data_IF_550435736365
#
_entry.id   IF_550435736365
#
_cell.length_a   1.000
_cell.length_b   1.000
_cell.length_c   1.000
_cell.angle_alpha   90.00
_cell.angle_beta   90.00
_cell.angle_gamma   90.00
#
_symmetry.space_group_name_H-M   'P 1'
#
loop_
_entity.id
_entity.type
_entity.pdbx_description
1 polymer ?
#
# COMPACT_ATOMS: atom_id res chain seq x y z
N UNK A 1 34.53 18.90 -4.90
CA UNK A 1 33.68 20.40 -5.76
C UNK A 1 32.00 19.64 -6.15
N UNK A 2 32.14 18.77 -7.09
CA UNK A 2 30.49 17.87 -7.30
C UNK A 2 30.12 17.33 -6.30
N UNK A 3 30.29 16.54 -4.99
CA UNK A 3 29.90 16.40 -4.30
C UNK A 3 29.13 17.44 -3.49
N UNK A 4 30.27 18.45 -3.01
CA UNK A 4 29.97 19.86 -2.30
C UNK A 4 28.40 20.14 -2.66
N UNK A 5 28.84 20.36 -4.39
CA UNK A 5 27.86 20.93 -4.94
C UNK A 5 26.43 20.24 -5.02
N UNK A 6 26.48 18.74 -4.34
CA UNK A 6 25.38 17.66 -4.57
C UNK A 6 24.88 18.29 -3.23
N UNK A 7 25.47 18.41 -1.78
CA UNK A 7 25.61 18.48 -0.51
C UNK A 7 24.10 19.90 -0.70
N UNK A 8 24.79 20.92 -1.14
CA UNK A 8 24.12 22.38 -0.96
C UNK A 8 22.75 21.89 -2.06
N UNK A 9 22.59 21.03 -3.20
CA UNK A 9 21.45 20.95 -4.01
C UNK A 9 20.59 20.60 -2.98
N UNK A 10 20.99 19.28 -1.83
CA UNK A 10 20.33 18.76 -1.05
C UNK A 10 19.72 19.00 0.39
N UNK A 11 20.27 20.10 0.47
CA UNK A 11 20.46 20.81 1.48
C UNK A 11 18.56 22.29 1.32
N UNK A 12 18.97 22.74 -0.20
CA UNK A 12 18.05 23.30 -0.57
C UNK A 12 16.64 22.41 -1.10
N UNK A 13 16.65 21.38 -1.04
CA UNK A 13 15.23 20.36 -1.52
C UNK A 13 14.71 20.51 0.24
N UNK A 14 15.73 20.48 1.38
CA UNK A 14 14.60 20.77 1.81
C UNK A 14 13.74 21.22 2.66
N UNK A 15 13.93 22.69 2.01
CA UNK A 15 13.21 23.65 2.20
C UNK A 15 11.72 23.59 1.77
N UNK A 16 11.52 22.93 0.74
CA UNK A 16 10.03 22.71 0.22
C UNK A 16 9.72 21.43 1.27
N UNK A 17 10.17 20.74 1.64
CA UNK A 17 9.73 19.28 2.23
C UNK A 17 9.29 20.35 3.78
N UNK A 18 10.01 20.56 4.24
CA UNK A 18 9.82 21.37 5.70
C UNK A 18 8.73 22.49 5.30
N UNK A 19 8.60 23.16 4.44
CA UNK A 19 7.07 23.82 4.29
C UNK A 19 5.99 23.36 4.20
N UNK A 20 6.24 22.24 3.12
CA UNK A 20 4.84 21.08 2.58
C UNK A 20 4.52 21.03 4.45
N UNK A 21 5.27 20.28 5.41
CA UNK A 21 4.94 19.45 6.34
C UNK A 21 4.36 20.83 7.52
N UNK A 22 4.91 22.04 7.30
CA UNK A 22 4.51 23.13 8.29
C UNK A 22 2.91 23.57 7.83
N UNK A 23 2.70 23.90 6.75
CA UNK A 23 1.46 23.81 5.80
C UNK A 23 0.15 23.11 5.68
N UNK A 24 0.68 21.34 6.03
CA UNK A 24 -0.01 20.32 5.96
C UNK A 24 -0.72 20.22 7.35
N UNK A 25 0.52 20.59 8.09
CA UNK A 25 0.13 20.27 9.73
C UNK A 25 -0.77 21.16 10.23
N UNK A 26 -1.08 22.30 9.93
CA UNK A 26 -1.71 23.35 10.11
C UNK A 26 -2.75 23.90 9.16
N UNK A 27 -3.07 23.85 8.40
CA UNK A 27 -4.07 23.88 7.44
C UNK A 27 -4.04 22.88 6.18
N UNK A 28 -3.82 21.72 6.65
CA UNK A 28 -3.86 20.40 5.65
C UNK A 28 -5.66 20.06 5.60
N UNK A 29 -5.74 19.55 4.47
CA UNK A 29 -7.39 19.11 4.36
C UNK A 29 -7.46 18.01 5.69
N UNK A 30 -8.31 17.33 6.44
CA UNK A 30 -8.56 16.61 7.71
C UNK A 30 -9.47 15.20 6.91
N UNK A 31 -8.37 14.53 6.74
CA UNK A 31 -8.96 12.92 6.24
C UNK A 31 -9.47 12.39 7.72
N UNK A 32 -11.05 11.99 6.98
CA UNK A 32 -12.08 11.78 8.25
C UNK A 32 -12.48 10.06 7.40
N UNK A 33 -11.33 9.44 6.96
CA UNK A 33 -11.10 7.86 6.94
C UNK A 33 -10.20 6.96 7.63
N UNK A 34 -10.48 6.10 7.28
CA UNK A 34 -9.27 5.14 8.61
C UNK A 34 -7.59 4.66 7.46
N UNK A 35 -8.01 4.93 6.17
CA UNK A 35 -7.13 4.68 4.99
C UNK A 35 -7.14 5.90 4.02
N UNK A 36 -6.38 7.00 4.07
CA UNK A 36 -5.99 7.99 3.59
C UNK A 36 -6.05 7.42 1.70
N UNK A 37 -4.69 6.53 1.68
CA UNK A 37 -3.99 5.52 0.84
C UNK A 37 -5.31 4.88 -0.33
N UNK A 38 -6.22 4.33 0.33
CA UNK A 38 -7.31 3.30 0.05
C UNK A 38 -6.61 1.78 -0.17
N UNK A 39 -5.38 1.34 -0.28
CA UNK A 39 -4.77 0.16 -0.10
C UNK A 39 -3.85 -0.58 0.94
N UNK A 40 -4.14 -0.05 1.85
CA UNK A 40 -3.19 -0.02 3.30
C UNK A 40 -2.85 -1.18 3.86
N UNK A 41 -2.03 -1.90 4.33
CA UNK A 41 -2.23 -3.45 4.44
C UNK A 41 -2.09 -3.45 6.41
N UNK A 42 -0.96 -3.05 6.06
CA UNK A 42 -0.84 -3.78 7.77
C UNK A 42 -2.24 -3.02 8.91
N UNK A 43 -2.08 -3.26 9.91
CA UNK A 43 -2.63 -3.11 10.95
C UNK A 43 -3.18 -1.64 11.28
N UNK A 44 -2.02 -0.77 11.02
CA UNK A 44 -2.00 0.82 10.87
C UNK A 44 -3.03 1.43 10.45
N UNK A 45 -3.72 0.69 9.12
CA UNK A 45 -4.77 1.47 8.16
C UNK A 45 -6.14 1.16 8.19
N UNK A 46 -6.30 0.61 9.90
CA UNK A 46 -7.56 -0.18 10.13
C UNK A 46 -7.84 0.24 11.28
N UNK A 47 -7.35 1.64 11.33
CA UNK A 47 -7.64 2.55 13.04
C UNK A 47 -8.18 3.78 12.31
N UNK A 48 -8.69 4.96 12.60
CA UNK A 48 -8.92 6.10 12.53
C UNK A 48 -7.43 7.16 12.47
N UNK A 49 -7.93 8.17 11.24
CA UNK A 49 -7.52 8.96 11.41
C UNK A 49 -7.63 10.30 12.34
N UNK A 50 -7.65 10.49 13.36
CA UNK A 50 -5.74 10.42 14.18
C UNK A 50 -6.09 9.02 14.56
N UNK A 51 -5.03 8.34 15.11
CA UNK A 51 -5.46 7.12 15.95
C UNK A 51 -5.97 7.48 17.86
N UNK A 52 -6.81 6.68 18.15
CA UNK A 52 -7.18 6.87 19.19
C UNK A 52 -5.98 6.61 20.24
N UNK A 53 -6.03 6.90 21.82
CA UNK A 53 -4.92 7.02 22.67
C UNK A 53 -4.62 5.60 22.70
N UNK A 54 -5.24 4.51 22.69
CA UNK A 54 -4.64 2.91 22.87
C UNK A 54 -4.59 2.21 21.43
N UNK A 55 -4.52 3.17 20.43
CA UNK A 55 -3.90 2.82 18.79
C UNK A 55 -5.48 1.78 18.25
N UNK A 56 -6.29 1.10 18.65
CA UNK A 56 -7.60 0.47 18.03
C UNK A 56 -8.45 0.48 19.31
N UNK A 57 -10.11 1.47 18.25
CA UNK A 57 -11.36 1.08 18.99
C UNK A 57 -11.46 -0.52 18.89
N UNK A 58 -11.41 -0.93 18.59
CA UNK A 58 -11.44 -2.73 17.73
C UNK A 58 -10.55 -3.21 17.09
N UNK A 59 -10.35 -4.49 17.26
CA UNK A 59 -9.32 -4.98 16.88
C UNK A 59 -9.62 -5.92 15.37
N UNK A 60 -9.58 -5.77 14.24
CA UNK A 60 -9.99 -6.60 13.34
C UNK A 60 -9.47 -8.44 13.38
N UNK A 61 -10.33 -9.32 12.62
CA UNK A 61 -9.73 -10.55 12.54
C UNK A 61 -8.38 -10.88 11.62
N UNK A 62 -7.16 -11.42 12.51
CA UNK A 62 -6.15 -11.48 11.60
C UNK A 62 -5.91 -12.86 10.83
N UNK A 63 -5.56 -12.76 9.71
CA UNK A 63 -5.92 -14.01 8.68
C UNK A 63 -5.08 -14.18 8.10
N UNK A 64 -4.16 -12.86 7.49
CA UNK A 64 -2.60 -12.91 6.81
C UNK A 64 -2.21 -12.04 7.21
N UNK A 65 -1.33 -11.46 6.33
CA UNK A 65 0.22 -10.20 7.11
C UNK A 65 -0.59 -9.23 5.96
N UNK A 66 -1.88 -8.89 5.54
CA UNK A 66 -2.52 -7.87 4.93
C UNK A 66 -3.92 -7.46 5.44
N UNK A 67 -3.66 -7.39 6.96
CA UNK A 67 -5.33 -7.61 7.58
C UNK A 67 -5.94 -6.38 7.55
N UNK A 68 -5.38 -5.09 7.04
CA UNK A 68 -6.59 -3.68 6.75
C UNK A 68 -6.97 -3.96 5.33
N UNK A 69 -5.93 -4.65 4.88
CA UNK A 69 -6.80 -4.57 3.11
C UNK A 69 -7.55 -5.54 2.78
N UNK A 70 -7.97 -6.97 3.68
CA UNK A 70 -9.13 -7.93 3.80
C UNK A 70 -10.15 -7.18 4.12
N UNK A 71 -9.83 -6.28 5.33
CA UNK A 71 -11.34 -5.59 6.06
C UNK A 71 -12.13 -5.06 4.91
N UNK A 72 -10.84 -3.90 4.11
CA UNK A 72 -11.66 -2.82 3.28
C UNK A 72 -12.23 -3.51 1.53
N UNK A 73 -11.62 -5.08 1.33
CA UNK A 73 -11.75 -5.76 0.58
C UNK A 73 -11.62 -6.84 0.76
N UNK A 74 -13.38 -7.77 1.04
CA UNK A 74 -13.63 -8.90 1.26
C UNK A 74 -13.81 -9.80 0.15
N UNK A 75 -14.42 -8.75 -1.03
CA UNK A 75 -13.98 -9.82 -2.57
C UNK A 75 -13.02 -10.14 -3.09
N UNK A 76 -11.69 -9.88 -2.53
CA UNK A 76 -10.44 -9.93 -3.10
C UNK A 76 -9.44 -10.87 -2.15
N UNK A 77 -10.03 -11.35 -1.03
CA UNK A 77 -9.43 -12.70 -0.53
C UNK A 77 -9.00 -13.69 -1.25
N UNK A 78 -10.15 -14.06 -1.56
CA UNK A 78 -10.28 -15.50 -2.47
C UNK A 78 -9.05 -15.47 -3.70
N UNK A 79 -9.14 -14.32 -3.98
CA UNK A 79 -8.42 -14.50 -5.50
C UNK A 79 -6.80 -14.33 -4.71
N UNK A 80 -6.43 -13.36 -3.70
CA UNK A 80 -5.06 -13.08 -3.31
C UNK A 80 -4.88 -14.50 -2.57
N UNK A 81 -5.03 -15.29 -2.16
CA UNK A 81 -4.94 -16.52 -1.75
C UNK A 81 -4.98 -17.29 -3.10
N UNK A 82 -5.60 -17.54 -3.77
CA UNK A 82 -5.47 -18.48 -5.14
C UNK A 82 -3.85 -17.60 -6.21
N UNK A 83 -4.15 -16.54 -5.99
CA UNK A 83 -2.64 -15.85 -6.84
C UNK A 83 -0.98 -15.76 -6.29
N UNK A 84 -1.31 -16.00 -4.36
CA UNK A 84 -0.23 -15.93 -3.62
C UNK A 84 0.98 -17.13 -3.74
N UNK A 85 1.03 -17.67 -5.20
CA UNK A 85 1.93 -18.83 -4.97
C UNK A 85 2.29 -18.68 -6.41
N UNK A 86 2.00 -18.18 -7.44
CA UNK A 86 2.19 -18.25 -9.23
C UNK A 86 3.45 -17.73 -9.26
N UNK A 87 3.70 -16.51 -8.38
CA UNK A 87 4.67 -15.96 -8.46
C UNK A 87 6.08 -16.62 -8.17
N UNK A 88 5.94 -17.88 -7.68
CA UNK A 88 7.18 -18.45 -7.19
C UNK A 88 8.02 -19.48 -8.26
N UNK A 89 7.34 -19.75 -9.73
CA UNK A 89 7.81 -20.62 -10.32
C UNK A 89 8.35 -19.63 -11.96
N UNK A 90 9.45 -18.56 -11.25
CA UNK A 90 10.40 -18.43 -12.96
C UNK A 90 11.22 -19.75 -12.93
N UNK A 91 11.24 -20.63 -13.26
CA UNK A 91 12.18 -21.66 -13.45
C UNK A 91 12.00 -22.13 -14.98
N UNK A 92 13.35 -21.96 -15.44
CA UNK A 92 13.24 -22.24 -17.27
C UNK A 92 12.47 -23.18 -17.62
N UNK A 93 12.33 -22.58 -19.09
CA UNK A 93 11.83 -23.53 -20.16
C UNK A 93 10.41 -23.82 -20.08
N UNK A 94 9.66 -23.55 -20.83
CA UNK A 94 8.83 -23.38 -21.67
C UNK A 94 7.51 -24.41 -21.47
N UNK A 95 5.92 -23.70 -21.30
CA UNK A 95 4.66 -23.48 -21.40
C UNK A 95 4.11 -22.91 -20.63
N UNK A 96 4.34 -21.56 -21.57
CA UNK A 96 2.90 -20.45 -21.05
C UNK A 96 1.72 -21.21 -21.34
N UNK A 97 0.94 -21.52 -19.97
CA UNK A 97 0.05 -22.02 -20.06
C UNK A 97 -1.28 -20.45 -19.91
N UNK A 98 -1.29 -20.16 -19.33
CA UNK A 98 -1.72 -18.68 -19.54
C UNK A 98 -2.42 -18.17 -20.96
N UNK A 99 -1.84 -18.36 -21.66
CA UNK A 99 -2.64 -17.89 -23.11
C UNK A 99 -3.88 -18.60 -23.66
N UNK A 100 -3.60 -20.18 -22.91
CA UNK A 100 -4.22 -20.95 -23.56
C UNK A 100 -5.64 -21.04 -23.40
N UNK A 101 -6.37 -20.66 -22.23
CA UNK A 101 -7.67 -20.11 -21.57
C UNK A 101 -8.28 -19.17 -22.22
N UNK A 102 -7.70 -18.33 -22.95
CA UNK A 102 -8.64 -17.01 -23.79
C UNK A 102 -8.76 -17.34 -24.76
N UNK A 103 -8.20 -18.11 -25.54
CA UNK A 103 -8.69 -19.07 -26.93
C UNK A 103 -10.22 -19.64 -26.47
N UNK A 104 -10.21 -20.65 -25.81
CA UNK A 104 -11.45 -21.45 -25.79
C UNK A 104 -12.88 -20.43 -25.57
N UNK A 105 -12.79 -19.26 -24.86
CA UNK A 105 -13.89 -18.77 -24.04
C UNK A 105 -14.91 -17.78 -25.54
N UNK A 106 -14.15 -17.86 -27.01
CA UNK A 106 -14.86 -17.40 -28.34
C UNK A 106 -14.71 -18.43 -29.40
N UNK A 107 -15.45 -18.93 -28.95
CA UNK A 107 -16.37 -19.76 -29.92
C UNK A 107 -17.11 -19.07 -31.79
#
# INVERSE_FOLDING_TARGET
>A
IVSTVGAFILAAWMFPFVWNVFKSWRYGEVVTVDDPWGYGNSLEWATSCPPPRHNFTELPRIRSERPAFELHYPHMVERMRAESHVGRAHGHEGKDITRLDDVNVRS
#
